data_IF_438736296710
#
_entry.id   IF_438736296710
#
_cell.length_a   1.000
_cell.length_b   1.000
_cell.length_c   1.000
_cell.angle_alpha   90.00
_cell.angle_beta   90.00
_cell.angle_gamma   90.00
#
_symmetry.space_group_name_H-M   'P 1'
#
loop_
_entity.id
_entity.type
_entity.pdbx_description
1 polymer ?
#
# COMPACT_ATOMS: atom_id res chain seq x y z
N UNK A 1 8.98 -15.86 -16.60
CA UNK A 1 7.87 -16.13 -17.45
C UNK A 1 8.56 -15.26 -18.88
N UNK A 2 7.54 -15.66 -19.95
CA UNK A 2 7.52 -15.30 -21.52
C UNK A 2 6.67 -14.83 -21.66
N UNK A 3 6.90 -13.16 -22.05
CA UNK A 3 5.28 -12.38 -22.97
C UNK A 3 5.50 -11.82 -24.25
N UNK A 4 5.70 -12.80 -25.02
CA UNK A 4 6.23 -12.83 -26.56
C UNK A 4 5.44 -12.20 -27.07
N UNK A 5 3.47 -11.99 -26.60
CA UNK A 5 2.66 -11.85 -27.58
C UNK A 5 2.26 -9.75 -26.60
N UNK A 6 3.04 -9.34 -25.66
CA UNK A 6 2.84 -8.19 -24.73
C UNK A 6 1.03 -8.56 -23.88
N UNK A 7 0.81 -9.69 -23.76
CA UNK A 7 -0.68 -9.43 -23.13
C UNK A 7 -0.78 -9.38 -21.81
N UNK A 8 0.36 -9.67 -20.80
CA UNK A 8 0.33 -9.97 -19.68
C UNK A 8 0.98 -8.12 -19.59
N UNK A 9 2.22 -7.82 -20.13
CA UNK A 9 2.48 -6.51 -20.36
C UNK A 9 1.43 -5.15 -20.56
N UNK A 10 0.79 -5.57 -21.22
CA UNK A 10 -0.53 -4.28 -21.77
C UNK A 10 -1.54 -5.11 -20.64
N UNK A 11 -1.80 -5.81 -19.96
CA UNK A 11 -2.53 -5.99 -19.26
C UNK A 11 -2.78 -4.74 -17.54
N UNK A 12 -1.12 -5.81 -17.18
CA UNK A 12 -0.39 -4.94 -15.84
C UNK A 12 -0.32 -3.13 -16.52
N UNK A 13 -0.38 -2.74 -17.36
CA UNK A 13 0.43 -1.42 -18.30
C UNK A 13 1.51 -0.85 -17.55
N UNK A 14 2.28 -1.82 -18.31
CA UNK A 14 3.77 -1.94 -17.62
C UNK A 14 4.35 -2.02 -19.06
N UNK A 15 4.15 -1.78 -20.45
CA UNK A 15 4.79 -1.06 -21.83
C UNK A 15 4.99 0.23 -21.50
N UNK A 16 6.48 0.19 -22.44
CA UNK A 16 6.79 1.53 -22.26
C UNK A 16 6.82 2.33 -24.03
N UNK A 17 6.15 2.97 -24.27
CA UNK A 17 5.42 3.45 -25.72
C UNK A 17 5.94 4.38 -26.18
N UNK A 18 7.37 5.07 -25.35
CA UNK A 18 8.64 5.80 -25.77
C UNK A 18 9.62 4.78 -26.00
N UNK A 19 9.90 3.65 -26.02
CA UNK A 19 10.85 2.85 -26.34
C UNK A 19 10.75 1.70 -27.27
N UNK A 20 11.41 1.20 -27.98
CA UNK A 20 10.82 0.12 -29.07
C UNK A 20 12.37 -0.64 -29.60
N UNK A 21 12.07 -1.76 -29.66
CA UNK A 21 13.35 -3.01 -29.82
C UNK A 21 13.72 -2.65 -31.06
N UNK A 22 14.83 -3.32 -31.01
CA UNK A 22 15.17 -3.44 -32.76
C UNK A 22 14.36 -4.75 -33.48
N UNK A 23 13.58 -5.09 -33.16
CA UNK A 23 12.61 -5.42 -34.23
C UNK A 23 11.22 -4.52 -34.41
N UNK A 24 11.24 -3.47 -33.88
CA UNK A 24 9.94 -2.19 -33.69
C UNK A 24 9.05 -3.12 -32.71
N UNK A 25 9.27 -3.53 -31.78
CA UNK A 25 8.41 -4.13 -30.65
C UNK A 25 8.25 -3.07 -29.60
N UNK A 26 7.36 -3.33 -29.26
CA UNK A 26 7.34 -2.46 -27.39
C UNK A 26 7.84 -3.05 -26.36
N UNK A 27 8.71 -2.49 -25.62
CA UNK A 27 9.37 -3.12 -24.43
C UNK A 27 8.50 -2.56 -23.52
N UNK A 28 8.74 -3.42 -21.99
CA UNK A 28 8.55 -2.86 -20.49
C UNK A 28 9.23 -2.17 -19.91
N UNK A 29 8.57 -1.11 -19.14
CA UNK A 29 9.19 -0.82 -17.81
C UNK A 29 9.60 -1.91 -16.57
N UNK A 30 10.35 -0.96 -15.95
CA UNK A 30 10.68 -1.96 -15.06
C UNK A 30 9.91 -1.82 -13.55
N UNK A 31 9.10 -2.45 -14.41
CA UNK A 31 7.26 -2.76 -13.00
C UNK A 31 7.54 -3.61 -11.81
N UNK A 32 7.25 -3.28 -10.50
CA UNK A 32 7.19 -4.21 -9.83
C UNK A 32 5.50 -4.32 -9.12
N UNK A 33 5.38 -5.37 -9.15
CA UNK A 33 4.18 -5.47 -8.40
C UNK A 33 4.10 -6.46 -7.21
N UNK A 34 3.77 -5.80 -6.25
CA UNK A 34 3.07 -6.60 -5.13
C UNK A 34 1.64 -7.18 -4.63
N UNK A 35 1.34 -8.47 -4.79
CA UNK A 35 0.37 -8.73 -4.80
C UNK A 35 -0.06 -9.83 -3.40
N UNK A 36 -0.97 -9.85 -2.62
CA UNK A 36 -1.26 -10.19 -1.32
C UNK A 36 -1.81 -11.61 -1.64
N UNK A 37 -2.54 -12.20 -0.51
CA UNK A 37 -3.07 -13.86 -0.57
C UNK A 37 -4.46 -13.95 -1.26
N UNK A 38 -4.74 -12.57 -1.16
CA UNK A 38 -6.27 -12.33 -1.80
C UNK A 38 -5.89 -12.13 -3.32
N UNK A 39 -5.13 -12.11 -3.73
CA UNK A 39 -4.99 -11.53 -5.22
C UNK A 39 -5.46 -9.77 -5.36
N UNK A 40 -5.13 -9.36 -4.39
CA UNK A 40 -5.45 -7.69 -4.33
C UNK A 40 -3.88 -7.09 -4.83
N UNK A 41 -3.66 -6.24 -5.43
CA UNK A 41 -2.52 -5.34 -5.87
C UNK A 41 -2.58 -4.44 -4.55
N UNK A 42 -1.40 -4.72 -4.12
CA UNK A 42 -1.30 -3.50 -2.81
C UNK A 42 -0.19 -2.67 -2.66
N UNK A 43 0.74 -2.45 -3.95
CA UNK A 43 1.57 -1.42 -4.37
C UNK A 43 2.03 -2.20 -5.86
N UNK A 44 2.74 -0.90 -6.77
CA UNK A 44 2.48 -0.39 -8.17
C UNK A 44 3.80 0.25 -7.88
N UNK A 45 5.55 -0.24 -8.43
CA UNK A 45 6.39 0.42 -8.72
C UNK A 45 6.60 0.15 -9.86
N UNK A 46 6.71 1.57 -10.72
CA UNK A 46 6.94 1.60 -12.01
C UNK A 46 8.20 2.73 -12.35
N UNK A 47 9.66 2.37 -13.09
CA UNK A 47 10.53 3.07 -13.16
C UNK A 47 11.08 2.66 -14.71
N UNK A 48 11.56 3.75 -15.55
CA UNK A 48 11.61 3.76 -16.96
C UNK A 48 12.97 3.07 -16.58
N UNK A 49 13.39 2.50 -18.51
CA UNK A 49 14.55 1.39 -18.35
C UNK A 49 15.82 1.86 -17.97
N UNK A 50 15.92 3.34 -18.09
CA UNK A 50 17.26 3.94 -17.59
C UNK A 50 17.42 4.34 -16.37
N UNK A 51 16.42 3.76 -14.96
CA UNK A 51 16.76 3.66 -13.80
C UNK A 51 17.03 2.56 -12.97
N UNK A 52 17.82 2.28 -11.62
CA UNK A 52 17.94 1.01 -11.61
C UNK A 52 16.76 1.12 -10.21
N UNK A 53 15.83 -0.20 -9.82
CA UNK A 53 15.20 -0.48 -8.72
C UNK A 53 16.23 -0.38 -7.64
N UNK A 54 15.45 0.36 -6.64
CA UNK A 54 16.07 0.18 -4.67
C UNK A 54 14.95 -1.13 -4.42
N UNK A 55 16.05 -2.40 -4.12
CA UNK A 55 15.00 -3.36 -3.27
C UNK A 55 15.16 -3.07 -1.99
N UNK A 56 15.99 -2.30 -1.15
CA UNK A 56 15.93 -1.70 0.20
C UNK A 56 14.38 -1.05 0.21
N UNK A 57 13.63 -0.10 -0.75
CA UNK A 57 12.63 0.26 -0.62
C UNK A 57 11.43 -0.81 -0.72
N UNK A 58 11.36 -1.88 -1.53
CA UNK A 58 10.96 -2.94 -1.92
C UNK A 58 10.40 -3.51 -1.09
N UNK A 59 11.68 -3.93 -0.08
CA UNK A 59 11.57 -4.76 1.37
C UNK A 59 11.04 -3.88 2.70
N UNK A 60 11.34 -2.62 2.99
CA UNK A 60 10.23 -1.51 3.35
C UNK A 60 9.01 -1.53 3.32
N UNK A 61 8.71 -1.31 1.98
CA UNK A 61 7.50 -1.58 1.68
C UNK A 61 6.70 -2.81 2.21
N UNK A 62 7.35 -4.10 1.89
CA UNK A 62 6.34 -5.46 2.31
C UNK A 62 6.36 -5.31 3.45
N UNK A 63 7.39 -4.63 4.43
CA UNK A 63 7.37 -4.97 6.35
C UNK A 63 6.23 -3.99 5.85
N UNK A 64 5.68 -2.70 5.87
CA UNK A 64 5.38 -1.34 5.64
C UNK A 64 3.94 -2.10 5.79
N UNK A 65 3.44 -2.73 4.47
CA UNK A 65 2.21 -3.33 4.11
C UNK A 65 1.94 -4.78 5.04
N UNK A 66 2.55 -5.25 5.69
CA UNK A 66 2.08 -6.21 6.42
C UNK A 66 2.29 -5.41 7.96
N UNK A 67 2.67 -4.30 8.51
CA UNK A 67 2.30 -3.29 9.59
C UNK A 67 1.20 -3.48 9.15
N UNK A 68 0.46 -2.15 8.00
CA UNK A 68 -0.78 -1.84 7.45
C UNK A 68 -1.89 -3.00 7.80
N UNK A 69 -1.50 -4.19 7.94
CA UNK A 69 -2.61 -5.32 8.11
C UNK A 69 -2.98 -5.36 9.75
N UNK A 70 -2.12 -5.24 10.45
CA UNK A 70 -1.91 -4.73 12.26
C UNK A 70 -2.77 -3.46 12.79
N UNK A 71 -3.19 -2.79 12.00
CA UNK A 71 -3.87 -1.61 11.92
C UNK A 71 -3.22 -0.48 12.16
N UNK A 72 -1.92 -0.81 11.84
CA UNK A 72 -0.99 0.54 12.22
C UNK A 72 -0.07 1.12 10.66
N UNK A 73 0.05 2.06 10.96
CA UNK A 73 0.83 2.69 9.71
C UNK A 73 1.77 3.69 9.62
N UNK A 74 2.40 2.94 8.70
CA UNK A 74 3.93 3.68 8.43
C UNK A 74 4.26 4.97 8.06
N UNK A 75 4.81 6.02 8.78
CA UNK A 75 4.68 7.31 8.49
C UNK A 75 5.58 7.34 6.78
N UNK A 76 5.76 8.78 6.55
CA UNK A 76 7.15 9.16 5.22
C UNK A 76 8.11 8.71 6.09
N UNK A 77 9.56 8.01 5.05
CA UNK A 77 10.62 7.70 5.22
C UNK A 77 10.53 6.61 6.48
N UNK A 78 9.57 6.03 6.75
CA UNK A 78 9.30 5.24 8.15
C UNK A 78 10.87 3.82 7.50
N UNK A 79 11.36 3.54 8.72
CA UNK A 79 12.22 2.13 8.80
C UNK A 79 12.11 1.60 9.75
N UNK A 80 12.01 0.21 9.54
CA UNK A 80 11.48 -0.70 10.80
C UNK A 80 12.49 -0.36 11.66
N UNK A 81 11.79 -0.38 13.14
CA UNK A 81 11.85 -0.22 14.54
C UNK A 81 11.33 1.25 14.91
N UNK A 82 11.17 2.27 13.78
CA UNK A 82 11.00 3.62 14.46
C UNK A 82 9.42 3.68 14.26
N UNK A 83 9.09 4.99 15.07
CA UNK A 83 7.41 4.84 15.32
C UNK A 83 6.49 4.86 14.42
N UNK A 84 5.51 3.96 14.88
CA UNK A 84 4.49 3.94 13.90
C UNK A 84 3.11 5.03 14.28
N UNK A 85 2.18 4.85 13.16
CA UNK A 85 1.05 5.94 13.78
C UNK A 85 0.20 4.61 13.73
N UNK A 86 -1.11 5.49 14.33
CA UNK A 86 -2.51 5.14 14.78
C UNK A 86 -3.80 5.98 14.20
N UNK A 87 -5.08 5.44 14.34
CA UNK A 87 -6.05 6.24 14.08
C UNK A 87 -6.33 6.29 15.35
N UNK A 88 -7.20 7.65 15.05
CA UNK A 88 -7.75 8.65 16.16
C UNK A 88 -8.35 7.89 17.14
N UNK A 89 -9.39 6.56 16.60
CA UNK A 89 -9.76 5.97 17.44
C UNK A 89 -9.03 4.83 17.96
N UNK A 90 -8.38 4.17 17.80
CA UNK A 90 -7.21 3.45 18.53
C UNK A 90 -6.11 4.23 19.38
N UNK A 91 -6.41 5.62 19.08
CA UNK A 91 -5.47 6.38 20.29
C UNK A 91 -6.34 6.44 21.60
N UNK A 92 -7.25 6.21 21.51
CA UNK A 92 -8.48 5.98 23.28
C UNK A 92 -7.97 4.62 23.53
N UNK A 93 -7.75 3.36 22.98
CA UNK A 93 -7.33 2.93 23.93
C UNK A 93 -5.82 2.74 24.07
N UNK A 94 -5.19 3.11 23.23
CA UNK A 94 -3.46 2.84 23.60
C UNK A 94 -3.21 4.49 23.87
N UNK A 95 -2.15 4.72 25.37
CA UNK A 95 -1.54 5.91 24.99
C UNK A 95 -0.25 6.06 24.04
N UNK A 96 -0.48 7.45 23.14
CA UNK A 96 0.74 7.87 21.96
C UNK A 96 2.05 7.97 22.96
N UNK A 97 3.05 7.78 22.21
CA UNK A 97 4.23 7.91 22.64
C UNK A 97 4.42 9.45 22.06
N UNK A 98 4.05 9.97 20.63
CA UNK A 98 4.22 11.05 20.56
C UNK A 98 2.90 11.79 20.28
N UNK A 99 2.42 12.85 20.64
CA UNK A 99 0.77 13.02 20.17
C UNK A 99 1.03 14.92 19.80
N UNK A 100 0.42 15.18 18.53
CA UNK A 100 0.54 16.27 18.15
C UNK A 100 -0.57 16.96 18.73
N UNK A 101 -1.42 17.74 19.62
CA UNK A 101 -2.17 18.31 19.85
C UNK A 101 -2.40 19.65 19.47
N UNK A 102 -1.57 20.27 19.31
CA UNK A 102 -1.58 21.48 18.82
C UNK A 102 -1.49 21.44 17.10
N UNK A 103 -2.58 21.36 16.35
CA UNK A 103 -2.84 21.40 14.71
C UNK A 103 -3.92 22.53 14.55
N UNK A 104 -3.48 23.37 13.63
CA UNK A 104 -4.68 24.22 13.43
C UNK A 104 -6.01 23.75 13.00
N UNK A 105 -6.01 22.52 12.89
CA UNK A 105 -7.36 21.87 12.83
C UNK A 105 -8.36 22.14 13.85
N UNK A 106 -7.51 21.73 14.83
CA UNK A 106 -8.26 21.22 16.59
C UNK A 106 -8.22 19.87 16.10
N UNK A 107 -7.69 18.75 15.71
CA UNK A 107 -8.29 17.55 15.54
C UNK A 107 -7.00 16.92 16.28
N UNK A 108 -7.01 15.59 16.94
CA UNK A 108 -5.85 15.08 16.99
C UNK A 108 -5.75 13.81 16.16
N UNK A 109 -5.42 13.76 15.18
CA UNK A 109 -5.34 12.39 14.39
C UNK A 109 -3.86 12.03 13.84
N UNK A 110 -2.66 12.64 14.24
CA UNK A 110 -1.24 12.97 14.12
C UNK A 110 -0.94 11.91 15.82
N UNK A 111 -0.85 10.38 15.99
CA UNK A 111 -0.88 9.39 17.15
C UNK A 111 0.12 8.73 16.74
N UNK A 112 1.15 8.86 17.40
CA UNK A 112 2.77 8.14 17.31
C UNK A 112 2.59 7.07 18.18
N UNK A 113 3.17 5.61 18.26
CA UNK A 113 3.45 4.86 19.34
C UNK A 113 4.37 4.22 18.53
N UNK A 114 5.74 3.43 19.00
CA UNK A 114 6.79 2.65 19.10
C UNK A 114 5.98 1.69 17.94
N UNK A 115 7.11 0.87 17.02
CA UNK A 115 6.19 -0.42 16.06
C UNK A 115 6.05 -1.04 17.24
N UNK A 116 4.82 -1.82 16.96
CA UNK A 116 4.80 -2.82 18.10
C UNK A 116 5.62 -4.46 17.81
N UNK A 117 6.43 -4.34 16.55
CA UNK A 117 6.77 -5.42 16.16
C UNK A 117 8.73 -5.25 16.78
N UNK A 118 8.63 -5.85 17.74
CA UNK A 118 10.22 -6.99 17.97
C UNK A 118 9.57 -8.36 17.61
N UNK A 119 8.50 -8.67 17.81
CA UNK A 119 8.32 -10.00 17.75
C UNK A 119 6.97 -10.32 17.20
N UNK A 120 6.26 -11.82 16.25
CA UNK A 120 5.29 -11.93 15.75
C UNK A 120 3.83 -12.04 16.74
N UNK A 121 4.48 -12.26 18.36
CA UNK A 121 4.15 -12.91 19.48
C UNK A 121 3.13 -11.79 20.23
N UNK A 122 4.30 -10.72 20.30
CA UNK A 122 3.48 -8.70 20.83
C UNK A 122 2.63 -8.71 19.64
N UNK A 123 2.81 -8.77 19.01
CA UNK A 123 1.62 -8.08 17.97
C UNK A 123 0.30 -8.85 17.96
N UNK A 124 0.38 -10.09 18.31
CA UNK A 124 -1.32 -10.15 18.66
C UNK A 124 -2.00 -10.25 19.73
N UNK A 125 -1.11 -9.89 20.89
CA UNK A 125 -1.43 -9.76 22.39
C UNK A 125 -1.74 -8.60 22.58
N UNK A 126 -0.97 -7.54 21.64
CA UNK A 126 -1.32 -6.01 21.85
C UNK A 126 -2.38 -5.71 20.50
N UNK A 127 -2.85 -6.39 19.27
CA UNK A 127 -3.76 -6.36 18.90
C UNK A 127 -4.87 -6.89 19.66
N UNK A 128 -5.28 -7.90 20.80
CA UNK A 128 -6.24 -8.57 21.15
C UNK A 128 -6.67 -7.64 21.96
N UNK A 129 -6.32 -6.68 22.49
CA UNK A 129 -6.35 -5.73 23.93
C UNK A 129 -7.35 -4.31 22.72
N UNK A 130 -6.87 -4.03 21.56
CA UNK A 130 -7.33 -3.21 20.30
C UNK A 130 -8.10 -3.57 19.79
N UNK A 131 -8.66 -4.64 19.01
CA UNK A 131 -9.54 -4.87 18.12
C UNK A 131 -10.80 -5.44 18.87
N UNK A 132 -10.49 -5.89 19.97
CA UNK A 132 -12.26 -6.17 20.27
C UNK A 132 -12.77 -4.59 20.76
N UNK A 133 -12.33 -3.64 20.45
CA UNK A 133 -13.08 -2.31 20.66
C UNK A 133 -13.21 -1.51 19.71
N UNK A 134 -12.44 -2.53 18.60
CA UNK A 134 -12.82 -1.67 17.17
C UNK A 134 -13.68 -2.10 15.94
N UNK A 135 -14.57 -1.15 15.39
CA UNK A 135 -15.66 -1.65 14.77
C UNK A 135 -15.59 -2.57 13.03
N UNK A 136 -15.93 -3.25 13.16
CA UNK A 136 -15.49 -3.72 11.88
C UNK A 136 -15.95 -2.95 10.51
N UNK A 137 -14.96 -2.72 10.08
CA UNK A 137 -14.79 -2.12 8.53
C UNK A 137 -15.60 -2.67 7.66
N UNK A 138 -16.38 -2.33 7.49
CA UNK A 138 -17.59 -2.19 6.22
C UNK A 138 -16.59 -2.14 5.18
N UNK A 139 -16.32 -3.25 4.57
CA UNK A 139 -15.98 -3.26 2.80
C UNK A 139 -17.32 -2.81 2.20
N UNK A 140 -16.61 -1.23 1.91
CA UNK A 140 -18.47 -0.90 0.74
C UNK A 140 -17.79 -1.22 -0.49
N UNK A 141 -18.72 -1.96 -1.13
CA UNK A 141 -18.84 -2.83 -2.57
C UNK A 141 -18.99 -1.99 -3.49
N UNK A 142 -19.55 -0.66 -3.12
CA UNK A 142 -19.77 0.00 -4.25
C UNK A 142 -18.89 0.69 -5.17
N UNK A 143 -17.15 0.47 -4.88
CA UNK A 143 -16.54 0.53 -5.82
C UNK A 143 -16.83 -0.32 -7.23
N UNK A 144 -17.46 -1.41 -6.82
CA UNK A 144 -17.06 -2.62 -7.93
C UNK A 144 -18.28 -2.00 -9.58
N UNK A 145 -19.76 -0.90 -9.15
CA UNK A 145 -20.56 -0.95 -9.90
C UNK A 145 -20.41 0.61 -10.62
N UNK A 146 -19.23 1.16 -10.10
CA UNK A 146 -18.86 2.62 -11.00
C UNK A 146 -18.31 2.46 -11.88
N UNK A 147 -17.58 1.43 -12.65
CA UNK A 147 -16.19 1.64 -13.11
C UNK A 147 -17.02 0.89 -14.67
N UNK A 148 -18.31 0.01 -14.78
CA UNK A 148 -18.75 -0.43 -16.17
C UNK A 148 -19.68 0.69 -16.74
N UNK A 149 -19.95 1.58 -16.00
CA UNK A 149 -21.22 2.49 -16.27
C UNK A 149 -20.31 3.98 -17.99
N UNK A 150 -18.96 3.55 -17.47
CA UNK A 150 -18.38 4.74 -18.10
C UNK A 150 -18.05 4.68 -19.47
N UNK A 151 -17.97 3.54 -20.41
CA UNK A 151 -17.83 2.72 -21.32
C UNK A 151 -18.81 2.73 -22.28
N UNK A 152 -19.85 2.80 -22.31
CA UNK A 152 -21.08 2.62 -23.06
C UNK A 152 -21.81 3.82 -23.46
N UNK A 153 -21.22 4.75 -24.44
CA UNK A 153 -21.59 6.11 -24.70
C UNK A 153 -20.77 6.72 -25.44
N UNK A 154 -20.08 6.55 -26.53
CA UNK A 154 -19.84 7.40 -27.74
C UNK A 154 -20.27 6.04 -29.47
N UNK A 155 -21.05 6.13 -30.03
CA UNK A 155 -21.31 5.51 -31.07
C UNK A 155 -22.57 6.62 -31.72
N UNK A 156 -22.38 7.76 -32.37
CA UNK A 156 -23.60 7.79 -32.88
C UNK A 156 -22.29 9.11 -33.85
#
# INVERSE_FOLDING_TARGET
MADPRRIISATLGTLDYATVDTKGSLVTLRSLVIVDPKMKVRLILSYPMSTGRSFAEVLRCVESLQRADLGVFTPADWKPGEDVMISSESARSVTPHRVFDDLPSGKTYMNFIPDPVNTRAEIREYLSGALDDAPARKVDDTFADGFEEGFAKDDK
#
